data_IF_309913410556
#
_entry.id   IF_309913410556
#
_cell.length_a   1.000
_cell.length_b   1.000
_cell.length_c   1.000
_cell.angle_alpha   90.00
_cell.angle_beta   90.00
_cell.angle_gamma   90.00
#
_symmetry.space_group_name_H-M   'P 1'
#
loop_
_entity.id
_entity.type
_entity.pdbx_description
1 polymer ?
#
# COMPACT_ATOMS: atom_id res chain seq x y z
N UNK A 1 10.78 3.49 -0.90
CA UNK A 1 9.58 4.07 -1.72
C UNK A 1 9.16 2.64 -2.16
N UNK A 2 7.54 2.46 -1.91
CA UNK A 2 6.95 1.19 -2.46
C UNK A 2 5.92 1.83 -3.74
N UNK A 3 5.87 0.86 -4.27
CA UNK A 3 5.28 1.11 -5.77
C UNK A 3 5.12 -0.17 -6.50
N UNK A 4 3.50 0.39 -6.96
CA UNK A 4 2.86 -1.17 -7.61
C UNK A 4 1.88 -0.30 -8.57
N UNK A 5 1.72 -1.35 -10.16
CA UNK A 5 0.31 -1.44 -10.57
C UNK A 5 -0.57 -1.77 -10.34
N UNK A 6 -2.02 -0.96 -9.88
CA UNK A 6 -3.28 -1.05 -9.32
C UNK A 6 -4.10 -1.27 -10.43
N UNK A 7 -5.08 -2.10 -10.39
CA UNK A 7 -6.71 -1.51 -11.15
C UNK A 7 -7.45 -2.24 -9.88
N UNK A 8 -8.83 -1.65 -9.79
CA UNK A 8 -9.87 -1.36 -9.47
C UNK A 8 -10.73 -1.63 -10.54
N UNK A 9 -11.95 -3.03 -10.34
CA UNK A 9 -13.00 -2.90 -11.35
C UNK A 9 -14.28 -3.26 -11.04
N UNK A 10 -15.28 -2.80 -10.75
CA UNK A 10 -15.58 -1.55 -10.58
C UNK A 10 -14.78 -0.37 -8.96
N UNK A 11 -14.67 0.66 -9.68
CA UNK A 11 -13.67 1.40 -8.15
C UNK A 11 -14.35 1.18 -7.13
N UNK A 12 -14.09 0.70 -5.86
CA UNK A 12 -14.76 0.69 -4.74
C UNK A 12 -15.08 2.17 -4.24
N UNK A 13 -15.89 2.53 -3.78
CA UNK A 13 -16.62 4.20 -3.18
C UNK A 13 -16.55 4.53 -1.57
N UNK A 14 -16.76 2.85 -1.09
CA UNK A 14 -16.82 3.05 0.21
C UNK A 14 -15.63 3.14 0.88
N UNK A 15 -15.00 4.05 1.41
CA UNK A 15 -14.28 4.63 2.12
C UNK A 15 -13.32 4.14 3.15
N UNK A 16 -14.26 2.97 3.49
CA UNK A 16 -13.74 1.78 4.85
C UNK A 16 -13.26 0.37 4.37
N UNK A 17 -14.19 0.50 3.11
CA UNK A 17 -13.57 -0.45 2.11
C UNK A 17 -12.69 -0.59 1.53
N UNK A 18 -12.21 0.20 0.55
CA UNK A 18 -11.04 0.24 0.03
C UNK A 18 -10.15 -0.30 0.26
N UNK A 19 -9.33 -1.00 -0.64
CA UNK A 19 -7.85 -1.58 -0.94
C UNK A 19 -6.62 -0.45 0.02
N UNK A 20 -6.09 -1.30 0.67
CA UNK A 20 -4.82 -0.12 1.31
C UNK A 20 -3.59 -1.03 1.53
N UNK A 21 -2.70 0.00 0.65
CA UNK A 21 -1.41 -0.25 0.33
C UNK A 21 -0.61 0.60 1.94
N UNK A 22 -0.18 -0.70 2.39
CA UNK A 22 0.50 -0.65 3.96
C UNK A 22 1.87 -1.16 4.13
N UNK A 23 2.78 0.43 4.71
CA UNK A 23 4.02 0.07 4.82
C UNK A 23 4.80 0.40 6.25
N UNK A 24 5.24 -1.23 6.84
CA UNK A 24 5.10 -0.95 8.54
C UNK A 24 6.86 -1.26 8.73
N UNK A 25 7.41 -0.92 9.59
CA UNK A 25 8.92 -1.41 10.34
C UNK A 25 8.60 -1.98 11.22
N UNK A 26 9.48 -2.85 12.17
CA UNK A 26 9.28 -3.65 13.36
C UNK A 26 10.64 -3.87 13.61
N UNK A 27 10.89 -3.36 15.51
CA UNK A 27 12.33 -3.89 15.81
C UNK A 27 11.89 -5.41 16.60
N UNK A 28 12.02 -6.44 16.00
CA UNK A 28 11.77 -7.81 17.36
C UNK A 28 9.73 -7.81 16.61
N UNK A 29 8.80 -7.87 17.87
CA UNK A 29 7.93 -7.85 18.20
C UNK A 29 7.12 -6.40 17.96
N UNK A 30 8.08 -5.64 17.83
CA UNK A 30 7.75 -3.77 18.57
C UNK A 30 7.34 -3.10 17.07
N UNK A 31 6.29 -2.70 16.69
CA UNK A 31 5.65 -1.66 15.76
C UNK A 31 6.58 -0.58 15.73
N UNK A 32 7.07 -0.08 15.24
CA UNK A 32 7.83 0.98 15.11
C UNK A 32 7.22 2.27 14.25
N UNK A 33 7.21 2.07 13.12
CA UNK A 33 5.71 2.51 12.52
C UNK A 33 4.86 2.03 11.41
N UNK A 34 4.17 2.64 11.28
CA UNK A 34 3.19 2.36 9.95
C UNK A 34 2.59 3.30 9.49
N UNK A 35 2.54 3.27 8.41
CA UNK A 35 1.67 4.10 7.00
C UNK A 35 1.02 3.56 5.99
N UNK A 36 0.01 4.07 5.85
CA UNK A 36 -0.97 3.03 4.91
C UNK A 36 -1.55 4.55 3.75
N UNK A 37 -1.76 4.03 2.80
CA UNK A 37 -2.91 4.99 1.36
C UNK A 37 -3.95 3.92 0.45
N UNK A 38 -4.87 4.74 0.51
CA UNK A 38 -6.00 3.82 -0.46
C UNK A 38 -5.84 4.04 -1.72
N UNK A 39 -5.54 2.66 -2.25
CA UNK A 39 -5.23 2.74 -3.48
C UNK A 39 -5.92 2.87 -4.35
N UNK A 40 -7.79 2.91 -4.40
CA UNK A 40 -8.70 3.78 -4.63
C UNK A 40 -8.82 5.28 -5.26
N UNK A 41 -8.33 5.83 -4.14
CA UNK A 41 -8.25 7.10 -4.15
C UNK A 41 -6.76 8.19 -5.04
N UNK A 42 -6.16 6.81 -5.98
CA UNK A 42 -4.96 7.19 -6.86
C UNK A 42 -5.37 6.33 -8.17
N UNK A 43 -6.34 6.02 -8.38
CA UNK A 43 -7.02 5.58 -9.63
C UNK A 43 -8.41 5.63 -9.85
N UNK A 44 -8.93 6.05 -10.87
CA UNK A 44 -10.25 6.40 -11.26
C UNK A 44 -11.15 5.50 -12.29
N UNK A 45 -12.51 4.91 -12.28
CA UNK A 45 -12.84 3.60 -12.74
C UNK A 45 -12.24 2.56 -12.72
N UNK A 46 -12.28 2.16 -14.14
CA UNK A 46 -11.53 1.25 -14.93
C UNK A 46 -9.72 1.08 -14.92
N UNK A 47 -9.04 2.32 -14.31
CA UNK A 47 -7.82 2.62 -14.87
C UNK A 47 -6.99 1.66 -14.44
N UNK A 48 -6.02 1.22 -15.06
CA UNK A 48 -4.64 1.05 -14.76
C UNK A 48 -3.28 1.54 -14.41
N UNK A 49 -2.81 2.13 -13.37
CA UNK A 49 -2.01 2.97 -12.86
C UNK A 49 -1.01 2.65 -12.08
N UNK A 50 0.47 2.59 -12.43
CA UNK A 50 1.37 2.56 -10.86
C UNK A 50 0.92 3.81 -9.84
N UNK A 51 0.97 3.20 -8.72
CA UNK A 51 0.72 4.46 -7.27
C UNK A 51 2.52 4.02 -6.78
N UNK A 52 2.39 5.50 -6.70
CA UNK A 52 4.00 5.32 -5.96
C UNK A 52 3.69 5.78 -4.16
N UNK A 53 4.17 5.00 -3.02
CA UNK A 53 4.11 5.71 -2.10
C UNK A 53 5.35 5.74 -1.25
N UNK A 54 5.80 7.19 -0.90
CA UNK A 54 7.10 7.25 0.01
C UNK A 54 6.86 7.68 1.34
N UNK A 55 7.74 6.89 2.23
CA UNK A 55 7.83 7.42 3.44
C UNK A 55 9.04 7.67 4.02
N UNK A 56 9.44 8.11 4.66
CA UNK A 56 10.32 8.14 5.62
C UNK A 56 11.22 6.94 6.25
N UNK A 57 12.02 6.38 6.65
CA UNK A 57 12.59 5.35 7.62
C UNK A 57 12.72 6.32 8.73
N UNK A 58 12.19 4.81 9.89
CA UNK A 58 11.86 5.30 11.39
C UNK A 58 13.41 5.79 11.76
N UNK A 59 13.79 6.90 12.52
CA UNK A 59 14.80 7.00 12.96
C UNK A 59 15.22 5.67 13.99
N UNK A 60 14.83 4.74 14.83
CA UNK A 60 14.86 4.06 15.40
C UNK A 60 15.52 3.16 14.26
N UNK A 61 16.85 1.83 14.96
CA UNK A 61 16.66 0.47 14.47
C UNK A 61 15.75 -0.02 14.00
N UNK A 62 15.71 -0.91 13.37
CA UNK A 62 14.85 -1.92 12.83
C UNK A 62 15.53 -3.06 12.27
N UNK A 63 14.81 -4.49 12.06
CA UNK A 63 14.84 -5.51 11.80
C UNK A 63 14.31 -5.99 10.39
N UNK A 64 13.01 -5.51 10.12
CA UNK A 64 12.13 -5.81 9.16
C UNK A 64 11.00 -4.49 8.76
N UNK A 65 11.01 -4.69 7.64
CA UNK A 65 10.19 -3.76 6.66
C UNK A 65 9.16 -4.75 6.19
N UNK A 66 8.01 -4.12 5.88
CA UNK A 66 6.72 -4.98 5.73
C UNK A 66 5.86 -4.44 4.55
N UNK A 67 5.53 -4.97 3.11
CA UNK A 67 4.33 -4.15 2.30
C UNK A 67 2.96 -4.93 2.43
N UNK A 68 2.14 -4.46 2.76
CA UNK A 68 0.92 -5.47 3.11
C UNK A 68 0.03 -4.56 2.19
N UNK A 69 -1.07 -5.35 1.59
CA UNK A 69 -2.30 -4.66 0.44
C UNK A 69 -3.27 -5.41 1.12
N UNK A 70 -4.35 -4.65 2.07
CA UNK A 70 -5.19 -5.31 2.62
C UNK A 70 -6.49 -5.01 1.68
N UNK A 71 -7.40 -5.97 1.25
CA UNK A 71 -8.96 -5.64 0.40
C UNK A 71 -9.77 -5.50 1.74
N UNK A 72 -10.36 -4.70 2.57
CA UNK A 72 -10.94 -4.58 3.55
C UNK A 72 -12.52 -4.98 3.81
N UNK A 73 -12.43 -6.07 2.97
CA UNK A 73 -14.10 -6.69 2.62
C UNK A 73 -14.81 -6.34 1.69
N UNK A 74 -13.76 -5.29 0.66
CA UNK A 74 -14.74 -4.97 -0.66
C UNK A 74 -15.05 -6.45 -1.44
N UNK A 75 -16.09 -6.62 -2.47
CA UNK A 75 -16.36 -6.98 -3.10
C UNK A 75 -16.12 -7.14 -4.70
N UNK A 76 -14.91 -5.87 -4.36
CA UNK A 76 -14.51 -5.56 -5.95
C UNK A 76 -13.40 -6.25 -5.99
N UNK A 77 -13.16 -6.92 -7.50
CA UNK A 77 -11.99 -7.18 -8.19
C UNK A 77 -11.27 -6.15 -8.10
N UNK A 78 -9.76 -6.32 -7.63
CA UNK A 78 -8.35 -5.96 -7.50
C UNK A 78 -7.58 -6.76 -8.41
N UNK A 79 -6.63 -5.84 -9.02
CA UNK A 79 -5.31 -6.13 -9.77
C UNK A 79 -4.19 -5.63 -9.47
N UNK A 80 -2.80 -6.14 -9.02
CA UNK A 80 -2.13 -5.88 -8.41
C UNK A 80 -0.63 -6.21 -9.42
N UNK A 81 0.21 -5.68 -9.56
CA UNK A 81 1.48 -6.25 -10.71
C UNK A 81 2.90 -4.84 -10.13
N UNK A 82 3.72 -5.88 -10.89
CA UNK A 82 5.07 -5.29 -10.35
C UNK A 82 5.48 -4.37 -9.22
N UNK A 83 4.91 -5.34 -8.47
CA UNK A 83 5.69 -4.26 -6.89
C UNK A 83 7.23 -4.34 -6.96
N UNK A 84 7.66 -2.97 -6.34
CA UNK A 84 8.66 -2.47 -6.13
C UNK A 84 8.85 -2.02 -5.29
N UNK A 85 10.15 -2.24 -4.32
CA UNK A 85 10.31 -1.37 -2.94
C UNK A 85 11.93 -1.17 -3.31
N UNK A 86 12.04 0.27 -3.21
CA UNK A 86 13.12 0.96 -3.22
C UNK A 86 13.65 1.27 -1.57
N UNK A 87 15.25 1.20 -1.48
CA UNK A 87 15.17 2.26 -0.37
C UNK A 87 16.11 3.23 -0.81
N UNK A 88 16.52 4.97 -0.75
CA UNK A 88 16.68 5.71 -0.80
C UNK A 88 17.80 5.91 0.69
N UNK A 89 19.27 6.22 0.05
CA UNK A 89 20.02 6.42 1.17
C UNK A 89 21.28 7.96 0.73
#
# INVERSE_FOLDING_TARGET
>A
RVSLTFRCSPKEWDWWRMTQLIVRFRSGERMLKERMIRLQRHVDGEETRTVFFDTRLPKEAFDRAGVLVWNAGSDKAVRLDDLQVEVFR
#
